data_IF_478850686911
#
_entry.id   IF_478850686911
#
_cell.length_a   1.000
_cell.length_b   1.000
_cell.length_c   1.000
_cell.angle_alpha   90.00
_cell.angle_beta   90.00
_cell.angle_gamma   90.00
#
_symmetry.space_group_name_H-M   'P 1'
#
loop_
_entity.id
_entity.type
_entity.pdbx_description
1 polymer ?
#
# COMPACT_ATOMS: atom_id res chain seq x y z
N UNK A 1 78.57 -24.51 7.90
CA UNK A 1 77.68 -23.85 7.22
C UNK A 1 76.84 -25.00 6.01
N UNK A 2 75.78 -25.36 5.68
CA UNK A 2 74.72 -24.91 6.73
C UNK A 2 73.27 -25.91 5.37
N UNK A 3 72.18 -26.17 5.64
CA UNK A 3 70.90 -26.49 7.00
C UNK A 3 70.32 -27.04 6.24
N UNK A 4 69.25 -27.87 6.72
CA UNK A 4 67.96 -28.72 6.18
C UNK A 4 66.73 -28.02 5.96
N UNK A 5 66.36 -28.78 5.04
CA UNK A 5 64.85 -29.11 4.88
C UNK A 5 63.74 -28.26 4.84
N UNK A 6 62.61 -28.20 3.98
CA UNK A 6 61.43 -28.82 4.65
C UNK A 6 60.21 -27.48 3.51
N UNK A 7 59.37 -29.11 2.63
CA UNK A 7 58.14 -28.64 2.20
C UNK A 7 56.98 -28.44 3.00
N UNK A 8 56.18 -27.18 2.78
CA UNK A 8 55.08 -27.23 3.60
C UNK A 8 54.21 -26.90 2.65
N UNK A 9 53.24 -27.56 2.65
CA UNK A 9 51.79 -28.27 2.35
C UNK A 9 50.91 -27.12 3.04
N UNK A 10 50.20 -26.10 1.73
CA UNK A 10 49.26 -25.00 2.45
C UNK A 10 47.66 -25.54 2.33
N UNK A 11 46.91 -25.99 2.54
CA UNK A 11 45.45 -26.50 2.50
C UNK A 11 44.84 -25.06 2.65
N UNK A 12 43.93 -25.15 0.95
CA UNK A 12 43.00 -24.07 1.29
C UNK A 12 41.49 -24.42 1.62
N UNK A 13 40.96 -23.67 2.80
CA UNK A 13 39.68 -24.09 3.31
C UNK A 13 39.09 -22.81 2.81
N UNK A 14 37.84 -23.25 1.83
CA UNK A 14 36.99 -22.78 1.08
C UNK A 14 35.71 -23.12 2.43
N UNK A 15 35.98 -21.46 2.69
CA UNK A 15 34.77 -21.09 3.99
C UNK A 15 33.36 -20.33 2.88
N UNK A 16 32.22 -21.64 3.39
CA UNK A 16 31.03 -21.39 2.50
C UNK A 16 30.01 -20.74 3.43
N UNK A 17 29.95 -19.25 3.33
CA UNK A 17 29.15 -18.39 3.40
C UNK A 17 27.69 -19.14 3.25
N UNK A 18 26.50 -19.27 4.57
CA UNK A 18 25.15 -19.34 4.18
C UNK A 18 24.62 -18.43 4.21
N UNK A 19 24.00 -17.36 3.64
CA UNK A 19 23.67 -16.36 3.60
C UNK A 19 21.73 -16.65 4.09
N UNK A 20 21.42 -16.85 5.21
CA UNK A 20 20.14 -16.76 5.29
C UNK A 20 18.98 -15.89 4.89
N UNK A 21 18.04 -16.18 4.33
CA UNK A 21 17.23 -15.08 3.88
C UNK A 21 16.15 -14.93 5.44
N UNK A 22 16.53 -13.64 6.14
CA UNK A 22 15.79 -13.31 7.40
C UNK A 22 14.34 -13.17 6.63
N UNK A 23 13.52 -14.12 7.10
CA UNK A 23 11.99 -13.22 7.41
C UNK A 23 11.92 -12.03 8.64
N UNK A 24 11.60 -11.20 8.43
CA UNK A 24 11.59 -10.02 8.68
C UNK A 24 10.32 -10.16 9.35
N UNK A 25 9.81 -10.21 10.35
CA UNK A 25 8.21 -9.47 11.02
C UNK A 25 8.43 -8.43 10.98
N UNK A 26 7.20 -7.20 10.83
CA UNK A 26 6.73 -6.44 10.99
C UNK A 26 7.49 -6.01 12.67
N UNK A 27 8.69 -4.62 12.52
CA UNK A 27 9.00 -4.21 13.89
C UNK A 27 8.00 -3.57 14.32
N UNK A 28 8.23 -3.38 15.70
CA UNK A 28 7.15 -2.00 16.44
C UNK A 28 7.01 -0.88 15.64
N UNK A 29 7.75 -0.45 15.20
CA UNK A 29 8.26 0.58 14.50
C UNK A 29 7.32 0.95 12.78
N UNK A 30 7.47 -0.08 12.04
CA UNK A 30 6.78 -0.31 11.03
C UNK A 30 4.98 0.26 11.09
N UNK A 31 4.51 0.18 12.09
CA UNK A 31 3.22 0.20 12.53
C UNK A 31 3.12 1.50 12.36
N UNK A 32 3.47 2.32 12.71
CA UNK A 32 3.42 4.00 12.79
C UNK A 32 3.62 4.72 11.21
N UNK A 33 5.07 3.87 10.82
CA UNK A 33 5.50 4.14 9.21
C UNK A 33 3.99 3.82 8.32
N UNK A 34 3.32 2.88 8.59
CA UNK A 34 2.35 2.47 7.68
C UNK A 34 1.56 3.36 7.72
N UNK A 35 1.25 3.87 9.59
CA UNK A 35 -0.17 4.69 9.59
C UNK A 35 -0.11 5.79 8.72
N UNK A 36 1.22 6.68 8.55
CA UNK A 36 1.93 8.10 8.13
C UNK A 36 1.40 7.14 6.85
N UNK A 37 2.03 6.10 6.07
CA UNK A 37 1.80 6.10 4.30
C UNK A 37 0.33 5.99 3.98
N UNK A 38 -0.50 5.37 4.68
CA UNK A 38 -2.12 5.34 4.65
C UNK A 38 -2.66 6.67 4.26
N UNK A 39 -2.30 7.69 5.27
CA UNK A 39 -3.09 8.70 5.63
C UNK A 39 -2.18 9.56 4.58
N UNK A 40 -0.94 9.73 4.13
CA UNK A 40 -0.35 10.31 3.36
C UNK A 40 -1.30 9.89 1.61
N UNK A 41 -1.63 8.65 1.38
CA UNK A 41 -1.79 8.54 0.48
C UNK A 41 -3.44 9.04 -0.27
N UNK A 42 -4.02 8.97 1.19
CA UNK A 42 -5.70 9.07 0.91
C UNK A 42 -5.31 11.26 0.90
N UNK A 43 -4.61 11.55 1.58
CA UNK A 43 -4.34 12.96 1.43
C UNK A 43 -3.92 13.65 0.26
N UNK A 44 -2.79 12.52 -0.38
CA UNK A 44 -2.73 13.22 -1.81
C UNK A 44 -3.44 13.23 -2.57
N UNK A 45 -4.51 12.09 -2.90
CA UNK A 45 -5.48 12.19 -3.40
C UNK A 45 -6.45 12.75 -3.47
N UNK A 46 -7.39 12.91 -2.14
CA UNK A 46 -8.07 14.28 -1.68
C UNK A 46 -7.93 15.41 -2.19
N UNK A 47 -6.45 15.82 -2.13
CA UNK A 47 -5.78 17.24 -2.29
C UNK A 47 -5.50 17.62 -4.23
N UNK A 48 -5.60 16.73 -4.81
CA UNK A 48 -5.16 16.23 -6.37
C UNK A 48 -3.91 16.11 -6.70
N UNK A 49 -3.20 15.59 -5.69
CA UNK A 49 -1.75 15.43 -5.88
C UNK A 49 -1.99 13.78 -6.43
N UNK A 50 -1.98 14.11 -7.76
CA UNK A 50 -2.22 12.66 -8.16
C UNK A 50 -1.00 11.57 -8.08
N UNK A 51 0.91 12.43 -8.49
CA UNK A 51 1.74 11.98 -8.60
C UNK A 51 1.93 11.35 -7.09
N UNK A 52 1.42 11.93 -6.44
CA UNK A 52 2.39 11.72 -4.96
C UNK A 52 1.56 10.60 -4.10
N UNK A 53 0.54 10.34 -4.82
CA UNK A 53 -0.60 9.26 -4.47
C UNK A 53 -0.15 7.99 -5.78
N UNK A 54 0.22 8.46 -6.66
CA UNK A 54 0.44 7.04 -7.24
C UNK A 54 2.25 6.62 -6.97
N UNK A 55 2.96 7.15 -6.27
CA UNK A 55 4.17 6.69 -5.83
C UNK A 55 4.13 6.25 -4.39
N UNK A 56 3.25 6.29 -3.94
CA UNK A 56 2.91 5.92 -2.53
C UNK A 56 1.81 4.19 -3.10
N UNK A 57 1.01 4.13 -3.89
CA UNK A 57 0.42 2.98 -4.62
C UNK A 57 1.05 2.07 -5.05
N UNK A 58 0.99 0.93 -4.62
CA UNK A 58 1.43 -0.16 -5.06
C UNK A 58 0.79 -1.37 -5.87
N UNK A 59 -0.34 -1.53 -5.57
CA UNK A 59 -1.72 -2.30 -6.51
C UNK A 59 -1.32 -2.27 -7.72
N UNK A 60 -2.17 -2.91 -7.92
CA UNK A 60 -2.76 -2.79 -10.02
C UNK A 60 -3.47 -1.92 -9.66
N UNK A 61 -2.70 -1.04 -11.40
CA UNK A 61 -3.00 -0.47 -12.26
C UNK A 61 -4.60 -0.53 -13.48
N UNK A 62 -4.87 -1.72 -13.52
CA UNK A 62 -5.12 -2.69 -14.38
C UNK A 62 -6.75 -2.66 -14.40
N UNK A 63 -7.49 -2.11 -13.21
CA UNK A 63 -9.00 -1.58 -13.35
C UNK A 63 -9.19 0.10 -13.81
N UNK A 64 -8.28 0.70 -13.14
CA UNK A 64 -7.80 2.61 -14.09
C UNK A 64 -7.63 2.14 -14.98
N UNK A 65 -6.85 1.37 -15.72
CA UNK A 65 -6.63 1.62 -17.27
C UNK A 65 -7.28 1.10 -18.06
N UNK A 66 -8.18 0.35 -17.54
CA UNK A 66 -9.62 -0.86 -18.28
C UNK A 66 -10.88 0.46 -18.33
N UNK A 67 -11.22 1.25 -17.76
CA UNK A 67 -12.05 2.08 -17.67
C UNK A 67 -12.07 3.58 -18.29
N UNK A 68 -10.17 3.68 -18.67
CA UNK A 68 -10.20 4.85 -19.02
C UNK A 68 -9.30 4.42 -20.49
N UNK A 69 -9.50 3.85 -21.82
CA UNK A 69 -8.78 3.26 -22.52
C UNK A 69 -8.03 4.05 -23.11
N UNK A 70 -8.35 5.65 -22.99
CA UNK A 70 -7.86 6.76 -23.73
C UNK A 70 -6.65 7.54 -23.20
N UNK A 71 -6.14 6.95 -21.42
CA UNK A 71 -5.38 7.08 -21.04
C UNK A 71 -3.96 6.22 -21.31
N UNK A 72 -2.70 6.77 -21.19
CA UNK A 72 -1.97 6.02 -21.22
C UNK A 72 -1.77 4.92 -20.22
N UNK A 73 -1.90 3.76 -19.99
CA UNK A 73 -1.52 2.88 -18.99
C UNK A 73 -0.37 3.07 -17.86
N UNK A 74 0.46 3.70 -18.45
CA UNK A 74 1.59 3.94 -17.66
C UNK A 74 1.65 5.55 -16.69
N UNK A 75 0.66 6.35 -17.63
CA UNK A 75 0.22 7.87 -16.53
C UNK A 75 -0.74 7.54 -15.03
N UNK A 76 -0.37 7.32 -14.97
CA UNK A 76 -0.99 7.12 -13.40
C UNK A 76 -1.42 7.77 -12.43
N UNK A 77 -0.72 8.72 -12.46
CA UNK A 77 -1.31 10.42 -11.96
C UNK A 77 -2.64 10.39 -12.80
N UNK A 78 -2.75 10.77 -14.07
CA UNK A 78 -3.94 10.97 -14.70
C UNK A 78 -4.78 9.93 -14.52
N UNK A 79 -4.38 8.36 -14.56
CA UNK A 79 -5.33 7.32 -14.11
C UNK A 79 -5.94 7.55 -12.78
N UNK A 80 -5.17 7.96 -11.90
CA UNK A 80 -6.20 8.62 -10.40
C UNK A 80 -6.76 9.70 -10.82
N UNK A 81 -6.32 10.33 -11.17
CA UNK A 81 -6.99 11.94 -11.34
C UNK A 81 -8.74 11.67 -12.33
N UNK A 82 -8.97 10.70 -12.69
CA UNK A 82 -9.85 9.90 -14.05
C UNK A 82 -11.20 9.30 -12.54
N UNK A 83 -10.01 8.23 -11.96
CA UNK A 83 -10.82 7.79 -10.99
C UNK A 83 -11.37 8.49 -9.72
N UNK A 84 -11.07 9.54 -9.16
CA UNK A 84 -11.63 10.50 -8.40
C UNK A 84 -12.39 11.51 -8.88
N UNK A 85 -12.20 11.83 -10.01
CA UNK A 85 -12.95 13.19 -10.75
C UNK A 85 -14.30 12.83 -12.13
N UNK A 86 -14.20 11.57 -12.19
CA UNK A 86 -14.72 10.76 -13.09
C UNK A 86 -15.15 9.74 -13.55
N UNK A 87 -14.95 8.70 -13.01
CA UNK A 87 -15.08 7.91 -12.69
C UNK A 87 -16.17 6.91 -11.24
N UNK A 88 -15.81 7.81 -10.45
CA UNK A 88 -16.79 7.44 -9.46
C UNK A 88 -16.02 7.36 -8.44
N UNK A 89 -14.66 7.25 -8.15
CA UNK A 89 -14.09 6.88 -6.91
C UNK A 89 -13.87 8.10 -5.80
N UNK A 90 -13.86 7.30 -4.87
CA UNK A 90 -14.18 8.02 -3.16
C UNK A 90 -12.60 8.50 -2.79
N UNK A 91 -12.52 9.72 -3.29
CA UNK A 91 -11.17 10.24 -3.13
C UNK A 91 -11.28 11.12 -1.84
N UNK A 92 -11.42 10.86 -0.78
CA UNK A 92 -11.90 11.80 0.41
C UNK A 92 -10.41 11.46 1.46
N UNK A 93 -10.82 12.40 2.17
CA UNK A 93 -9.75 12.29 3.35
C UNK A 93 -10.31 11.09 4.75
N UNK A 94 -8.70 10.94 5.10
CA UNK A 94 -9.24 9.89 6.48
C UNK A 94 -9.86 10.52 7.37
N UNK A 95 -11.24 10.91 8.13
CA UNK A 95 -11.77 10.75 9.28
C UNK A 95 -11.00 10.05 10.24
N UNK A 96 -10.99 8.47 10.42
CA UNK A 96 -10.77 7.84 11.60
C UNK A 96 -9.87 6.63 10.82
N UNK A 97 -8.95 6.02 11.38
CA UNK A 97 -8.22 4.83 11.45
C UNK A 97 -8.65 4.13 12.92
N UNK A 98 -10.07 3.18 12.78
CA UNK A 98 -10.71 2.46 14.32
C UNK A 98 -10.12 1.17 13.95
N UNK A 99 -9.27 0.33 13.18
CA UNK A 99 -8.29 -0.84 13.77
C UNK A 99 -7.00 -0.92 13.22
N UNK A 100 -5.79 -1.90 13.81
CA UNK A 100 -4.38 -1.47 12.92
C UNK A 100 -4.51 -3.32 13.45
N UNK A 101 -4.03 -3.97 12.15
CA UNK A 101 -3.62 -5.64 12.68
C UNK A 101 -2.25 -6.01 11.77
N UNK A 102 -1.44 -6.28 12.12
CA UNK A 102 -0.02 -7.06 11.58
C UNK A 102 -0.53 -8.42 11.78
N UNK A 103 -0.31 -8.81 9.89
CA UNK A 103 -0.76 -9.79 9.18
C UNK A 103 0.72 -10.63 9.41
N UNK A 104 0.35 -11.90 9.01
CA UNK A 104 1.86 -12.93 8.98
C UNK A 104 2.60 -12.57 8.57
N UNK A 105 2.75 -12.10 7.28
CA UNK A 105 3.86 -11.34 6.42
C UNK A 105 4.48 -9.99 6.92
N UNK A 106 4.46 -9.62 8.33
CA UNK A 106 4.85 -8.50 8.26
C UNK A 106 3.52 -6.85 8.13
N UNK A 107 2.91 -7.15 6.60
CA UNK A 107 2.22 -6.28 6.39
C UNK A 107 0.90 -5.83 7.82
N UNK A 108 0.28 -4.02 7.27
CA UNK A 108 -0.35 -3.75 8.32
C UNK A 108 -1.61 -3.40 7.65
N UNK A 109 -2.75 -4.00 7.99
CA UNK A 109 -4.25 -3.62 7.38
C UNK A 109 -4.63 -2.88 8.50
N UNK A 110 -5.29 -1.60 8.15
CA UNK A 110 -5.96 -0.62 8.58
C UNK A 110 -7.49 -0.52 8.27
N UNK A 111 -8.42 -0.14 9.22
CA UNK A 111 -9.65 0.18 8.78
C UNK A 111 -9.63 1.77 9.16
N UNK A 112 -10.37 1.93 7.80
CA UNK A 112 -10.57 3.75 7.68
C UNK A 112 -11.78 3.85 7.53
N UNK A 113 -12.30 4.98 7.94
CA UNK A 113 -13.27 5.81 8.04
C UNK A 113 -13.31 6.75 7.34
N UNK A 114 -13.81 7.52 6.07
CA UNK A 114 -13.95 8.93 5.39
C UNK A 114 -14.45 9.89 5.84
N UNK A 115 -14.15 10.70 5.60
CA UNK A 115 -14.70 12.42 6.12
C UNK A 115 -15.67 12.87 4.80
N UNK A 116 -16.66 13.35 4.42
CA UNK A 116 -17.11 13.70 3.75
C UNK A 116 -16.94 15.38 3.71
N UNK A 117 -17.23 16.27 2.98
CA UNK A 117 -16.77 17.85 2.68
C UNK A 117 -17.54 18.45 3.89
N UNK A 118 -18.09 18.18 4.61
CA UNK A 118 -18.50 18.82 5.41
C UNK A 118 -18.17 18.39 6.70
N UNK A 119 -17.29 17.33 6.70
CA UNK A 119 -16.88 16.55 8.05
C UNK A 119 -17.57 15.48 8.64
N UNK A 120 -18.62 14.99 7.86
CA UNK A 120 -19.71 14.12 8.55
C UNK A 120 -18.82 12.82 7.81
N UNK A 121 -19.44 11.91 8.30
CA UNK A 121 -18.76 10.52 7.94
C UNK A 121 -19.49 9.91 6.71
N UNK A 122 -18.30 9.87 5.65
CA UNK A 122 -18.96 8.67 4.58
C UNK A 122 -19.19 6.96 4.56
N UNK A 123 -20.88 7.42 4.37
CA UNK A 123 -21.26 6.37 4.23
C UNK A 123 -21.79 5.75 2.88
N UNK A 124 -21.93 3.96 2.64
CA UNK A 124 -22.34 3.60 0.74
C UNK A 124 -23.85 2.91 1.53
N UNK A 125 -24.85 3.36 0.80
CA UNK A 125 -25.51 2.93 0.84
C UNK A 125 -26.16 1.25 0.00
N UNK A 126 -27.44 1.12 -0.05
CA UNK A 126 -27.71 0.25 -1.29
C UNK A 126 -27.35 0.81 -2.20
N UNK A 127 -26.99 -0.14 -3.48
CA UNK A 127 -26.81 0.74 -4.82
C UNK A 127 -27.69 -0.30 -5.77
N UNK A 128 -27.40 0.14 -7.32
CA UNK A 128 -28.71 -0.76 -8.43
C UNK A 128 -30.04 -1.18 -7.97
N UNK A 129 -30.80 -0.43 -7.26
CA UNK A 129 -31.94 -1.00 -7.08
C UNK A 129 -32.13 -1.79 -5.53
N UNK A 130 -31.07 -2.27 -4.74
CA UNK A 130 -31.56 -2.94 -3.74
C UNK A 130 -32.30 -2.30 -2.76
N UNK A 131 -32.79 -3.01 -2.13
CA UNK A 131 -33.88 -2.42 -0.79
C UNK A 131 -32.71 -1.70 0.28
N UNK A 132 -33.44 -0.54 0.43
CA UNK A 132 -32.62 0.23 1.90
C UNK A 132 -33.00 -0.42 3.21
N UNK A 133 -31.88 -1.31 3.81
CA UNK A 133 -32.15 -1.78 4.90
C UNK A 133 -31.58 -1.19 6.05
N UNK A 134 -31.20 -0.15 5.89
CA UNK A 134 -30.82 0.87 7.14
C UNK A 134 -29.06 0.28 7.31
N UNK A 135 -28.90 -1.04 6.63
CA UNK A 135 -27.38 -1.22 6.61
C UNK A 135 -26.30 -0.47 5.82
N UNK A 136 -25.09 0.21 6.24
CA UNK A 136 -24.40 1.26 5.54
C UNK A 136 -22.84 0.64 5.97
N UNK A 137 -22.40 0.79 4.79
CA UNK A 137 -21.26 0.32 4.65
C UNK A 137 -20.16 2.21 4.85
N UNK A 138 -19.36 1.89 5.98
CA UNK A 138 -18.27 2.93 6.35
C UNK A 138 -16.83 2.93 6.89
N UNK A 139 -16.84 1.83 6.55
CA UNK A 139 -15.15 1.07 7.32
C UNK A 139 -14.49 -0.01 6.05
N UNK A 140 -13.05 0.44 5.64
CA UNK A 140 -12.81 0.09 4.74
C UNK A 140 -11.33 -0.59 4.69
N UNK A 141 -11.22 -1.56 4.39
CA UNK A 141 -9.86 -2.11 4.60
C UNK A 141 -8.96 -1.86 3.96
N UNK A 142 -7.71 -1.18 4.63
CA UNK A 142 -6.03 -1.01 3.52
C UNK A 142 -4.60 -1.74 4.38
N UNK A 143 -4.39 -2.32 2.79
CA UNK A 143 -3.08 -3.37 3.64
C UNK A 143 -1.97 -2.19 3.15
N UNK A 144 -0.81 -2.07 3.89
CA UNK A 144 0.26 -1.26 3.71
C UNK A 144 1.57 -2.24 3.74
N UNK A 145 2.39 -2.57 2.90
CA UNK A 145 3.28 -3.38 2.60
C UNK A 145 4.74 -2.60 2.30
N UNK A 146 5.28 -3.13 2.59
CA UNK A 146 7.00 -2.88 2.29
C UNK A 146 7.41 -4.06 1.05
N UNK A 147 7.46 -3.22 0.08
CA UNK A 147 7.60 -3.45 -1.67
C UNK A 147 9.03 -2.70 -2.13
N UNK A 148 9.90 -3.15 -2.57
CA UNK A 148 11.09 -3.07 -2.91
C UNK A 148 12.17 -1.55 -2.01
N UNK A 149 11.55 -2.06 -0.48
CA UNK A 149 11.98 -1.18 0.50
C UNK A 149 11.25 0.01 1.07
N UNK A 150 10.22 0.11 0.44
CA UNK A 150 9.25 1.38 0.51
C UNK A 150 7.82 0.50 1.04
N UNK A 151 7.08 1.46 1.70
CA UNK A 151 5.50 0.94 2.23
C UNK A 151 4.67 1.62 1.52
N UNK A 152 4.13 0.92 0.99
CA UNK A 152 2.92 1.50 -0.39
C UNK A 152 1.76 0.46 0.50
N UNK A 153 0.84 1.53 -0.23
CA UNK A 153 -0.52 1.06 0.19
C UNK A 153 -0.84 0.18 -1.36
N UNK A 154 -2.01 -0.85 -1.47
CA UNK A 154 -2.02 -2.09 -2.00
C UNK A 154 -4.06 -1.84 -2.57
N UNK A 155 -4.60 -1.04 -1.97
CA UNK A 155 -6.21 -0.94 -2.05
C UNK A 155 -6.51 0.39 -3.18
N UNK A 156 -7.03 0.20 -4.55
CA UNK A 156 -7.86 1.54 -4.55
C UNK A 156 -8.78 2.04 -3.68
N UNK A 157 -9.09 3.40 -3.62
CA UNK A 157 -9.83 4.23 -2.95
C UNK A 157 -11.49 3.17 -3.10
N UNK A 158 -12.62 3.68 -2.60
CA UNK A 158 -13.72 2.72 -2.52
C UNK A 158 -14.52 3.63 -3.94
N UNK A 159 -15.12 2.35 -4.67
CA UNK A 159 -16.07 2.97 -5.79
C UNK A 159 -17.46 3.01 -5.42
N UNK A 160 -17.99 4.05 -6.63
CA UNK A 160 -19.75 4.43 -5.83
C UNK A 160 -19.95 4.71 -7.53
N UNK A 161 -20.65 3.95 -8.13
CA UNK A 161 -20.87 4.11 -9.45
C UNK A 161 -22.17 4.86 -9.58
#
# INVERSE_FOLDING_TARGET
MAFRLKRSWTLLTAALLVTLPGCSAASSDEVPMAEAIVQGYFAALSEGRFDDAAGLYAGDFEELSAINPDVDPQDHALLFERWCTQNGGVCLPILAIVSRDVLDDGSVRFRVQFSNADGSLFEIGPCCGEVDTGQRTNEFDYVVRRIDGDLRVLQLPPYVP
#
